data_IF_194179100853
#
_entry.id   IF_194179100853
#
_cell.length_a   1.000
_cell.length_b   1.000
_cell.length_c   1.000
_cell.angle_alpha   90.00
_cell.angle_beta   90.00
_cell.angle_gamma   90.00
#
_symmetry.space_group_name_H-M   'P 1'
#
loop_
_entity.id
_entity.type
_entity.pdbx_description
1 polymer ?
#
# COMPACT_ATOMS: atom_id res chain seq x y z
N UNK A 1 81.57 -2.22 65.71
CA UNK A 1 80.64 -2.23 64.75
C UNK A 1 80.20 -3.37 63.54
N UNK A 2 78.95 -3.72 64.20
CA UNK A 2 78.44 -4.55 63.00
C UNK A 2 77.08 -4.45 63.22
N UNK A 3 76.34 -3.92 61.89
CA UNK A 3 74.92 -3.78 62.17
C UNK A 3 74.54 -5.18 61.29
N UNK A 4 73.72 -5.55 62.37
CA UNK A 4 72.80 -6.93 61.89
C UNK A 4 71.62 -6.29 61.46
N UNK A 5 71.53 -6.95 59.97
CA UNK A 5 70.03 -6.58 59.49
C UNK A 5 69.03 -7.61 59.58
N UNK A 6 67.68 -7.16 60.34
CA UNK A 6 66.84 -8.00 60.59
C UNK A 6 65.93 -8.35 59.11
N UNK A 7 65.90 -9.34 58.56
CA UNK A 7 64.78 -10.10 57.81
C UNK A 7 63.93 -10.34 57.85
N UNK A 8 63.12 -9.48 57.70
CA UNK A 8 60.86 -9.75 57.74
C UNK A 8 60.92 -10.52 56.64
N UNK A 9 60.75 -12.06 57.06
CA UNK A 9 59.54 -12.53 56.21
C UNK A 9 58.43 -12.24 56.21
N UNK A 10 57.60 -11.72 55.47
CA UNK A 10 56.25 -11.48 54.77
C UNK A 10 55.60 -12.65 54.22
N UNK A 11 54.79 -13.22 55.15
CA UNK A 11 54.30 -14.48 54.73
C UNK A 11 52.93 -14.14 53.86
N UNK A 12 52.83 -14.63 52.48
CA UNK A 12 51.72 -13.80 51.98
C UNK A 12 50.80 -14.84 51.84
N UNK A 13 49.58 -14.95 52.89
CA UNK A 13 48.69 -15.96 52.78
C UNK A 13 47.91 -15.90 51.15
N UNK A 14 47.85 -16.26 49.97
CA UNK A 14 47.15 -16.88 48.76
C UNK A 14 45.97 -17.05 49.12
N UNK A 15 45.07 -16.27 48.84
CA UNK A 15 43.51 -16.21 49.51
C UNK A 15 42.96 -16.81 47.85
N UNK A 16 43.04 -17.82 47.49
CA UNK A 16 41.91 -18.43 45.99
C UNK A 16 40.55 -18.38 46.61
N UNK A 17 39.93 -17.55 45.83
CA UNK A 17 38.94 -17.25 45.65
C UNK A 17 38.25 -17.93 44.68
N UNK A 18 37.64 -19.08 44.76
CA UNK A 18 37.39 -19.83 43.61
C UNK A 18 35.63 -19.26 43.47
N UNK A 19 35.88 -18.62 42.36
CA UNK A 19 34.87 -17.84 41.57
C UNK A 19 34.30 -18.83 40.86
N UNK A 20 33.05 -19.74 41.20
CA UNK A 20 31.93 -20.45 41.29
C UNK A 20 30.75 -19.96 40.00
N UNK A 21 31.68 -19.48 38.85
CA UNK A 21 30.43 -19.03 37.84
C UNK A 21 29.14 -19.90 37.61
N UNK A 22 28.24 -19.41 37.84
CA UNK A 22 26.35 -19.98 37.89
C UNK A 22 26.45 -19.45 36.78
N UNK A 23 26.65 -20.67 35.38
CA UNK A 23 25.82 -20.27 34.27
C UNK A 23 24.23 -20.79 34.27
N UNK A 24 23.40 -19.46 34.46
CA UNK A 24 22.31 -19.80 33.96
C UNK A 24 22.25 -20.06 32.76
N UNK A 25 21.84 -20.72 32.51
CA UNK A 25 21.12 -21.00 31.37
C UNK A 25 19.75 -20.79 31.38
N UNK A 26 19.78 -19.63 30.38
CA UNK A 26 18.55 -19.00 29.77
C UNK A 26 17.80 -19.83 29.18
N UNK A 27 17.12 -21.13 29.78
CA UNK A 27 16.03 -21.77 28.21
C UNK A 27 15.07 -20.91 27.71
N UNK A 28 15.71 -20.14 26.66
CA UNK A 28 14.54 -19.60 26.20
C UNK A 28 13.63 -21.14 25.55
N UNK A 29 12.28 -20.56 25.73
CA UNK A 29 11.33 -21.41 25.47
C UNK A 29 11.08 -21.39 23.91
N UNK A 30 11.17 -22.18 23.23
CA UNK A 30 10.54 -22.42 21.38
C UNK A 30 9.27 -21.33 21.53
N UNK A 31 9.82 -20.08 21.35
CA UNK A 31 8.11 -19.19 20.71
C UNK A 31 7.87 -20.62 19.65
N UNK A 32 6.97 -20.51 19.74
CA UNK A 32 5.68 -21.25 18.81
C UNK A 32 5.69 -20.44 17.91
N UNK A 33 5.81 -20.31 16.64
CA UNK A 33 5.75 -19.34 15.95
C UNK A 33 4.43 -20.02 15.11
N UNK A 34 3.40 -19.55 16.17
CA UNK A 34 2.18 -18.93 15.70
C UNK A 34 1.97 -18.69 14.04
N UNK A 35 2.09 -19.36 13.11
CA UNK A 35 1.86 -19.02 11.71
C UNK A 35 0.04 -18.91 11.41
N UNK A 36 -0.14 -17.47 11.77
CA UNK A 36 -1.97 -17.09 12.09
C UNK A 36 -1.90 -17.40 10.53
N UNK A 37 -2.38 -18.43 10.00
CA UNK A 37 -3.49 -18.66 8.53
C UNK A 37 -4.05 -17.60 8.04
N UNK A 38 -3.43 -17.14 7.22
CA UNK A 38 -3.69 -16.21 6.50
C UNK A 38 -5.15 -16.25 6.31
N UNK A 39 -5.64 -14.82 6.98
CA UNK A 39 -7.36 -14.47 6.80
C UNK A 39 -8.22 -14.77 5.32
N UNK A 40 -8.63 -15.49 4.97
CA UNK A 40 -9.04 -15.63 3.66
C UNK A 40 -10.67 -15.40 3.49
N UNK A 41 -11.53 -14.65 2.64
CA UNK A 41 -13.31 -14.78 2.39
C UNK A 41 -13.52 -15.39 1.40
N UNK A 42 -14.55 -16.65 1.51
CA UNK A 42 -14.56 -17.38 0.12
C UNK A 42 -16.34 -18.04 0.70
N UNK A 43 -17.17 -17.98 -0.14
CA UNK A 43 -18.61 -18.53 -0.40
C UNK A 43 -18.80 -19.45 1.12
N UNK A 44 -19.92 -18.56 1.92
CA UNK A 44 -20.14 -18.75 3.48
C UNK A 44 -19.37 -17.71 4.30
N UNK A 45 -18.12 -17.12 4.14
CA UNK A 45 -17.97 -15.99 5.21
C UNK A 45 -18.90 -15.06 5.58
N UNK A 46 -18.67 -14.60 6.83
CA UNK A 46 -19.82 -13.22 7.12
C UNK A 46 -18.80 -12.20 7.75
N UNK A 47 -19.85 -11.03 7.67
CA UNK A 47 -19.10 -10.18 9.00
C UNK A 47 -18.92 -8.99 8.23
N UNK A 48 -17.78 -7.84 7.95
CA UNK A 48 -17.41 -6.60 8.31
C UNK A 48 -16.43 -6.79 6.87
N UNK A 49 -15.79 -7.75 7.27
CA UNK A 49 -14.62 -7.83 5.75
C UNK A 49 -15.44 -7.84 4.64
N UNK A 50 -16.49 -8.93 4.63
CA UNK A 50 -17.23 -9.19 3.87
C UNK A 50 -18.19 -7.77 3.23
N UNK A 51 -18.68 -7.30 3.97
CA UNK A 51 -19.38 -5.91 3.73
C UNK A 51 -18.21 -4.80 2.77
N UNK A 52 -17.12 -5.09 3.06
CA UNK A 52 -16.03 -4.15 2.97
C UNK A 52 -15.62 -4.79 1.34
N UNK A 53 -15.70 -5.74 1.12
CA UNK A 53 -15.53 -6.26 -0.23
C UNK A 53 -16.72 -5.82 -1.26
N UNK A 54 -18.04 -6.40 -0.44
CA UNK A 54 -19.21 -6.23 -1.34
C UNK A 54 -19.32 -4.20 -1.61
N UNK A 55 -18.86 -3.48 -0.45
CA UNK A 55 -19.07 -2.14 -0.68
C UNK A 55 -17.95 -1.23 -1.88
N UNK A 56 -16.62 -2.02 -1.79
CA UNK A 56 -15.78 -1.93 -3.01
C UNK A 56 -16.05 -1.80 -4.33
N UNK A 57 -16.37 -3.36 -4.76
CA UNK A 57 -16.75 -4.34 -5.75
C UNK A 57 -18.33 -3.56 -5.97
N UNK A 58 -19.31 -2.95 -5.76
CA UNK A 58 -20.03 -2.14 -5.78
C UNK A 58 -19.71 -0.91 -6.31
N UNK A 59 -19.23 -0.14 -5.73
CA UNK A 59 -18.65 1.30 -6.02
C UNK A 59 -17.80 1.25 -6.98
N UNK A 60 -17.04 0.04 -7.60
CA UNK A 60 -16.23 -0.13 -8.81
C UNK A 60 -17.42 -0.86 -10.06
N UNK A 61 -18.68 -1.09 -10.12
CA UNK A 61 -19.42 -1.87 -10.93
C UNK A 61 -19.31 -3.55 -11.04
N UNK A 62 -18.40 -3.85 -10.50
CA UNK A 62 -18.48 -5.67 -10.34
C UNK A 62 -19.59 -6.03 -9.34
N UNK A 63 -20.16 -5.59 -8.73
CA UNK A 63 -20.57 -6.28 -7.68
C UNK A 63 -22.41 -5.34 -7.89
N UNK A 64 -23.57 -6.03 -8.30
CA UNK A 64 -24.67 -5.36 -8.24
C UNK A 64 -25.43 -6.06 -7.21
N UNK A 65 -25.27 -6.67 -6.00
CA UNK A 65 -26.32 -7.45 -4.93
C UNK A 65 -26.54 -6.17 -3.93
N UNK A 66 -26.70 -6.84 -2.79
CA UNK A 66 -27.10 -6.27 -1.69
C UNK A 66 -25.71 -6.06 -0.40
N UNK A 67 -25.53 -5.18 -0.47
CA UNK A 67 -24.20 -4.88 0.86
C UNK A 67 -24.79 -6.01 2.04
N UNK A 68 -24.82 -6.78 2.38
CA UNK A 68 -25.19 -7.64 3.27
C UNK A 68 -24.26 -8.35 4.78
N UNK A 69 -23.29 -8.20 3.92
CA UNK A 69 -22.25 -8.52 4.68
C UNK A 69 -22.01 -10.29 4.54
N UNK A 70 -22.68 -11.24 3.84
CA UNK A 70 -22.59 -12.70 3.98
C UNK A 70 -21.96 -13.42 2.30
N UNK A 71 -21.01 -13.42 2.12
CA UNK A 71 -20.16 -13.82 0.87
C UNK A 71 -21.10 -14.82 0.42
N UNK A 72 -21.79 -14.71 -0.61
CA UNK A 72 -22.88 -15.54 -1.23
C UNK A 72 -21.78 -15.69 -2.75
N UNK A 73 -22.77 -16.63 -3.63
CA UNK A 73 -22.49 -16.92 -5.34
C UNK A 73 -21.93 -15.31 -5.71
N UNK A 74 -22.94 -14.58 -5.79
CA UNK A 74 -22.94 -13.08 -6.69
C UNK A 74 -21.24 -12.34 -5.91
N UNK A 75 -21.36 -12.47 -5.12
CA UNK A 75 -20.00 -11.58 -4.28
C UNK A 75 -18.88 -12.97 -5.03
N UNK A 76 -18.72 -13.77 -4.82
CA UNK A 76 -17.65 -14.48 -5.47
C UNK A 76 -17.85 -14.75 -6.98
N UNK A 77 -18.85 -14.24 -7.58
CA UNK A 77 -18.75 -13.76 -9.32
C UNK A 77 -18.36 -12.50 -9.48
N UNK A 78 -18.65 -11.48 -8.58
CA UNK A 78 -17.81 -10.10 -8.70
C UNK A 78 -16.43 -10.36 -8.65
N UNK A 79 -15.86 -10.74 -7.29
CA UNK A 79 -14.53 -11.18 -6.98
C UNK A 79 -13.48 -11.89 -7.69
N UNK A 80 -14.29 -12.73 -8.81
CA UNK A 80 -13.82 -13.63 -10.44
C UNK A 80 -13.83 -12.57 -11.29
N UNK A 81 -14.63 -12.15 -11.52
CA UNK A 81 -14.54 -10.60 -12.61
C UNK A 81 -13.97 -9.74 -11.91
N UNK A 82 -13.56 -9.11 -10.91
CA UNK A 82 -12.61 -8.08 -10.88
C UNK A 82 -10.98 -8.56 -10.30
N UNK A 83 -10.86 -10.17 -10.19
CA UNK A 83 -9.55 -10.70 -10.18
C UNK A 83 -9.34 -11.02 -11.98
N UNK A 84 -10.20 -11.49 -12.69
CA UNK A 84 -9.80 -11.11 -14.30
C UNK A 84 -9.59 -9.89 -15.00
N UNK A 85 -9.94 -8.83 -14.59
CA UNK A 85 -9.75 -7.58 -14.35
C UNK A 85 -8.53 -7.41 -14.21
N UNK A 86 -8.08 -7.52 -13.07
CA UNK A 86 -6.90 -7.12 -12.47
C UNK A 86 -5.74 -8.14 -12.59
N UNK A 87 -5.66 -9.05 -13.83
CA UNK A 87 -4.73 -10.03 -13.43
C UNK A 87 -4.11 -11.32 -12.35
N UNK A 88 -5.43 -10.98 -11.72
CA UNK A 88 -5.43 -11.97 -10.30
C UNK A 88 -5.54 -13.65 -10.40
N UNK A 89 -5.56 -14.36 -9.43
CA UNK A 89 -6.05 -15.93 -10.03
C UNK A 89 -7.00 -15.91 -10.08
N UNK A 90 -8.12 -16.13 -10.93
CA UNK A 90 -9.78 -16.49 -10.88
C UNK A 90 -10.51 -17.73 -10.26
N UNK A 91 -10.26 -17.61 -8.62
CA UNK A 91 -10.85 -18.20 -7.89
C UNK A 91 -11.80 -18.28 -7.10
N UNK A 92 -12.55 -16.46 -6.68
CA UNK A 92 -13.23 -16.12 -6.28
C UNK A 92 -12.94 -15.98 -4.64
N UNK A 93 -11.81 -16.39 -4.40
CA UNK A 93 -11.04 -15.93 -3.12
C UNK A 93 -10.55 -15.06 -2.66
N UNK A 94 -10.97 -14.23 -1.34
CA UNK A 94 -10.30 -13.02 -1.36
C UNK A 94 -9.32 -13.36 -0.24
N UNK A 95 -8.41 -13.68 -0.79
CA UNK A 95 -7.38 -13.90 -0.27
C UNK A 95 -5.96 -12.47 -0.21
N UNK A 96 -4.83 -12.74 0.45
CA UNK A 96 -3.98 -11.54 0.93
C UNK A 96 -3.89 -10.73 -0.43
N UNK A 97 -3.85 -11.01 -1.53
CA UNK A 97 -3.32 -10.58 -2.85
C UNK A 97 -4.66 -9.51 -3.31
N UNK A 98 -5.58 -10.00 -3.12
CA UNK A 98 -6.85 -10.13 -3.65
C UNK A 98 -7.56 -9.17 -2.75
N UNK A 99 -7.10 -9.27 -1.76
CA UNK A 99 -7.49 -8.11 -0.37
C UNK A 99 -7.08 -6.88 -0.44
N UNK A 100 -6.09 -7.04 -0.57
CA UNK A 100 -4.90 -5.88 -1.29
C UNK A 100 -5.21 -4.96 -2.35
N UNK A 101 -5.33 -5.59 -3.75
CA UNK A 101 -5.75 -5.12 -4.81
C UNK A 101 -7.23 -4.77 -4.54
N UNK A 102 -7.94 -5.26 -3.44
CA UNK A 102 -9.15 -4.50 -2.72
C UNK A 102 -9.22 -3.46 -2.59
N UNK A 103 -8.74 -3.31 -1.60
CA UNK A 103 -7.79 -2.23 -1.06
C UNK A 103 -8.44 -2.20 0.53
N UNK A 104 -8.27 -3.52 1.28
CA UNK A 104 -9.12 -3.93 2.44
C UNK A 104 -7.86 -5.02 3.24
N UNK A 105 -8.05 -4.65 4.44
CA UNK A 105 -7.18 -5.97 5.43
C UNK A 105 -8.51 -6.49 6.11
N UNK A 106 -7.93 -7.58 5.70
CA UNK A 106 -9.10 -8.74 6.51
C UNK A 106 -8.57 -9.11 7.69
N UNK A 107 -9.59 -8.68 9.00
CA UNK A 107 -9.29 -9.45 10.38
C UNK A 107 -8.53 -10.42 10.27
N UNK A 108 -7.00 -10.21 11.08
CA UNK A 108 -6.34 -11.24 11.63
C UNK A 108 -4.78 -10.89 10.31
N UNK A 109 -5.24 -9.93 9.45
CA UNK A 109 -3.91 -10.06 8.65
C UNK A 109 -2.55 -9.10 9.07
N UNK A 110 -1.50 -9.21 9.41
CA UNK A 110 -0.62 -8.51 10.13
C UNK A 110 0.18 -8.32 8.97
N UNK A 111 0.15 -7.78 7.87
CA UNK A 111 0.94 -7.09 6.44
C UNK A 111 0.84 -5.79 6.19
N UNK A 112 1.85 -5.20 6.99
CA UNK A 112 1.84 -3.41 6.68
C UNK A 112 2.49 -3.66 5.24
N UNK A 113 1.74 -3.62 4.32
CA UNK A 113 2.52 -2.75 2.96
C UNK A 113 3.23 -1.43 3.90
N UNK A 114 4.13 -0.97 3.66
CA UNK A 114 4.65 0.20 3.74
C UNK A 114 4.77 1.76 3.44
N UNK A 115 3.28 1.89 2.61
CA UNK A 115 2.92 3.11 2.32
C UNK A 115 2.99 3.93 3.96
N UNK A 116 3.45 4.91 3.35
CA UNK A 116 3.44 6.30 4.50
C UNK A 116 2.46 6.81 4.56
N UNK A 117 1.94 7.09 5.72
CA UNK A 117 0.51 8.26 5.52
C UNK A 117 0.73 9.65 4.79
N UNK A 118 2.27 10.23 4.87
CA UNK A 118 2.62 11.28 3.76
C UNK A 118 2.17 11.13 2.59
N UNK A 119 3.04 9.76 1.72
CA UNK A 119 2.10 9.14 0.58
C UNK A 119 1.23 9.06 -0.11
N UNK A 120 0.31 8.71 0.86
CA UNK A 120 -0.74 8.66 0.85
C UNK A 120 -1.74 10.18 1.01
N UNK A 121 -1.59 10.85 1.83
CA UNK A 121 -1.63 12.17 1.95
C UNK A 121 -1.31 13.08 0.18
N UNK A 122 -0.72 13.26 -0.13
CA UNK A 122 0.40 13.54 -0.74
C UNK A 122 -0.09 12.97 -2.40
N UNK A 123 -0.57 12.11 -2.85
CA UNK A 123 -1.05 11.00 -3.63
C UNK A 123 -2.58 11.73 -3.28
N UNK A 124 -3.78 11.69 -2.60
CA UNK A 124 -4.56 12.46 -2.79
C UNK A 124 -4.56 14.16 -2.82
N UNK A 125 -4.11 14.81 -2.63
CA UNK A 125 -4.19 16.38 -2.94
C UNK A 125 -3.54 16.59 -4.67
N UNK A 126 -2.67 15.37 -5.38
CA UNK A 126 -2.11 15.40 -6.36
C UNK A 126 -4.36 15.00 -6.93
N UNK A 127 -4.99 13.61 -6.74
CA UNK A 127 -5.93 13.36 -7.18
C UNK A 127 -6.61 14.76 -6.94
N UNK A 128 -7.27 15.27 -6.29
CA UNK A 128 -7.82 16.94 -5.71
C UNK A 128 -7.70 17.87 -6.78
N UNK A 129 -6.65 18.05 -7.18
CA UNK A 129 -5.87 19.03 -7.76
C UNK A 129 -6.30 18.94 -8.97
N UNK A 130 -6.16 17.25 -9.67
CA UNK A 130 -6.09 17.11 -11.00
C UNK A 130 -7.27 16.33 -11.47
N UNK A 131 -8.58 16.03 -10.48
CA UNK A 131 -9.35 15.60 -10.67
C UNK A 131 -10.62 15.28 -9.46
N UNK A 132 -10.58 16.38 -9.25
CA UNK A 132 -11.96 16.62 -8.03
C UNK A 132 -13.24 17.04 -8.80
N UNK A 133 -13.74 16.84 -10.26
CA UNK A 133 -14.63 17.59 -11.12
C UNK A 133 -14.90 16.00 -11.57
N UNK A 134 -14.00 15.02 -11.76
CA UNK A 134 -13.84 13.59 -12.07
C UNK A 134 -14.83 12.51 -11.90
N UNK A 135 -15.33 11.89 -12.20
CA UNK A 135 -15.98 10.57 -11.77
C UNK A 135 -15.21 9.67 -10.88
N UNK A 136 -15.29 9.04 -9.72
CA UNK A 136 -14.70 8.14 -8.22
C UNK A 136 -14.11 7.38 -9.37
N UNK A 137 -13.93 6.51 -11.08
CA UNK A 137 -13.04 5.77 -11.47
C UNK A 137 -11.90 6.70 -12.16
N UNK A 138 -11.94 7.96 -12.44
CA UNK A 138 -11.38 8.72 -12.88
C UNK A 138 -10.06 9.64 -11.61
N UNK A 139 -10.72 9.49 -10.67
CA UNK A 139 -9.68 9.87 -9.61
C UNK A 139 -9.28 9.24 -9.45
N UNK A 140 -9.41 7.68 -9.26
CA UNK A 140 -8.56 6.86 -9.58
C UNK A 140 -7.44 6.28 -10.06
N UNK A 141 -7.94 6.58 -11.34
CA UNK A 141 -7.05 6.61 -12.54
C UNK A 141 -6.08 7.74 -12.24
N UNK A 142 -6.43 8.85 -12.33
CA UNK A 142 -5.31 9.96 -11.67
C UNK A 142 -3.96 9.52 -10.84
N UNK A 143 -4.62 8.62 -9.64
CA UNK A 143 -3.53 8.19 -8.48
C UNK A 143 -2.83 7.29 -9.36
N UNK A 144 -3.57 6.28 -10.21
CA UNK A 144 -3.10 4.72 -10.67
C UNK A 144 -1.48 5.30 -12.06
N UNK A 145 -2.14 6.54 -12.58
CA UNK A 145 -1.12 7.12 -13.46
C UNK A 145 0.37 7.42 -12.34
N UNK A 146 0.33 8.03 -11.26
CA UNK A 146 0.97 8.25 -10.69
C UNK A 146 2.35 7.29 -10.13
N UNK A 147 1.66 6.27 -9.63
CA UNK A 147 2.09 4.54 -9.51
C UNK A 147 2.41 4.14 -10.29
N UNK A 148 2.00 4.41 -11.65
CA UNK A 148 2.50 3.37 -12.41
C UNK A 148 3.89 3.98 -13.25
N UNK A 149 3.94 5.71 -12.88
CA UNK A 149 5.11 6.28 -13.27
C UNK A 149 6.34 5.50 -12.04
N UNK A 150 6.17 5.55 -11.11
CA UNK A 150 6.72 5.11 -10.17
C UNK A 150 7.54 3.78 -10.28
N UNK A 151 6.83 3.11 -10.83
CA UNK A 151 6.79 1.58 -11.41
C UNK A 151 7.92 1.46 -12.54
N UNK A 152 8.01 2.82 -13.27
CA UNK A 152 8.46 2.51 -14.41
C UNK A 152 9.68 3.36 -14.60
N UNK A 153 11.10 2.41 -15.13
CA UNK A 153 12.48 2.90 -15.16
C UNK A 153 12.35 4.31 -15.78
N UNK A 154 11.61 4.98 -16.84
CA UNK A 154 11.83 6.28 -17.35
C UNK A 154 11.49 7.52 -15.77
N UNK A 155 10.85 7.20 -14.95
CA UNK A 155 10.51 8.24 -14.08
C UNK A 155 11.28 7.89 -12.63
N UNK A 156 10.94 8.92 -11.92
CA UNK A 156 11.53 8.45 -10.40
C UNK A 156 10.58 7.86 -9.83
N UNK A 157 11.40 6.85 -9.45
CA UNK A 157 11.36 5.60 -8.09
C UNK A 157 9.94 5.94 -6.61
N UNK A 158 10.02 6.83 -6.29
CA UNK A 158 8.74 7.61 -5.34
C UNK A 158 8.03 8.24 -5.78
N UNK A 159 6.90 8.21 -4.85
CA UNK A 159 5.41 8.84 -5.18
C UNK A 159 5.95 10.88 -5.30
N UNK A 160 6.58 11.23 -4.41
CA UNK A 160 7.20 12.21 -4.45
C UNK A 160 8.18 12.81 -5.10
N UNK A 161 8.45 11.65 -5.75
CA UNK A 161 9.89 12.58 -7.17
C UNK A 161 8.93 12.13 -8.72
N UNK A 162 7.92 11.55 -8.21
CA UNK A 162 6.83 11.53 -9.48
C UNK A 162 6.44 13.16 -9.73
N UNK A 163 5.34 13.52 -8.69
CA UNK A 163 4.14 14.54 -8.28
C UNK A 163 5.27 15.90 -8.42
N UNK A 164 6.66 15.94 -7.63
CA UNK A 164 7.18 17.44 -7.96
C UNK A 164 7.78 17.34 -9.40
N UNK A 165 8.06 16.21 -9.98
CA UNK A 165 9.21 16.43 -10.84
C UNK A 165 8.40 17.64 -11.91
N UNK A 166 9.22 18.50 -12.44
CA UNK A 166 8.93 19.88 -13.16
C UNK A 166 7.99 19.61 -14.51
N UNK A 167 6.85 20.17 -14.38
CA UNK A 167 5.71 20.31 -15.77
C UNK A 167 4.88 18.65 -15.66
N UNK A 168 5.03 18.33 -14.29
CA UNK A 168 4.29 16.48 -14.46
C UNK A 168 2.69 16.66 -13.79
N UNK A 169 2.61 17.96 -13.24
CA UNK A 169 0.49 18.39 -12.99
C UNK A 169 0.90 19.49 -12.70
N UNK A 170 -0.40 19.92 -12.96
CA UNK A 170 -0.71 21.16 -13.31
C UNK A 170 -1.10 21.82 -11.61
N UNK A 171 -1.51 21.29 -11.10
CA UNK A 171 -1.72 21.68 -9.71
C UNK A 171 -0.57 21.54 -8.51
N UNK A 172 0.76 21.06 -8.86
CA UNK A 172 1.91 21.76 -8.55
C UNK A 172 2.26 22.81 -8.66
N UNK A 173 2.11 23.58 -10.16
CA UNK A 173 2.66 24.28 -10.34
C UNK A 173 1.49 26.04 -10.24
N UNK A 174 0.24 25.57 -9.50
CA UNK A 174 -0.84 26.59 -9.51
C UNK A 174 -0.72 26.48 -7.89
N UNK A 175 -0.73 25.50 -7.46
CA UNK A 175 -0.20 25.57 -5.75
C UNK A 175 -1.52 24.73 -5.26
N UNK A 176 -2.37 24.28 -6.03
CA UNK A 176 -3.59 23.44 -6.05
C UNK A 176 -3.36 22.36 -4.91
N UNK A 177 -2.15 21.95 -5.46
CA UNK A 177 -1.17 21.05 -4.44
C UNK A 177 -1.21 21.05 -2.71
N UNK A 178 -1.57 22.22 -2.53
CA UNK A 178 -1.50 22.63 -0.86
C UNK A 178 -2.90 22.68 -0.28
N UNK A 179 -4.09 22.42 -1.10
CA UNK A 179 -5.01 22.10 -0.70
C UNK A 179 -5.42 21.18 -0.19
N UNK A 180 -6.07 20.97 0.84
CA UNK A 180 -6.89 20.01 1.83
C UNK A 180 -7.29 18.64 0.71
N UNK A 181 -7.66 17.76 0.99
CA UNK A 181 -8.18 16.79 -0.42
C UNK A 181 -9.44 16.31 0.54
N UNK A 182 -10.49 16.09 -0.12
CA UNK A 182 -11.61 15.50 0.16
C UNK A 182 -12.07 14.59 0.54
N UNK A 183 -12.41 13.61 1.17
CA UNK A 183 -13.13 12.36 1.97
C UNK A 183 -12.98 11.26 -0.19
N UNK A 184 -13.86 11.93 -1.05
CA UNK A 184 -13.32 11.07 -2.36
C UNK A 184 -12.25 11.12 -2.71
N UNK A 185 -11.13 12.39 -3.04
CA UNK A 185 -9.54 11.82 -3.55
C UNK A 185 -8.63 10.59 -2.14
N UNK A 186 -9.14 11.23 -1.16
CA UNK A 186 -8.42 10.33 0.08
C UNK A 186 -8.92 8.56 -0.46
N UNK A 187 -10.18 8.18 -0.70
CA UNK A 187 -10.11 7.24 -1.17
C UNK A 187 -10.07 6.76 -2.57
N UNK A 188 -9.86 7.57 -3.55
CA UNK A 188 -9.23 7.20 -5.00
C UNK A 188 -7.68 6.93 -4.65
N UNK A 189 -6.88 7.82 -4.37
CA UNK A 189 -5.96 7.38 -3.60
C UNK A 189 -5.19 5.94 -3.31
N UNK A 190 -6.73 5.81 -2.13
CA UNK A 190 -6.22 4.48 -1.23
C UNK A 190 -6.55 3.33 -1.90
N UNK A 191 -7.60 3.55 -2.90
CA UNK A 191 -7.84 2.63 -3.72
C UNK A 191 -6.61 1.94 -5.01
N UNK A 192 -6.12 3.32 -5.89
CA UNK A 192 -5.08 2.93 -6.38
C UNK A 192 -4.15 2.14 -5.71
N UNK A 193 -3.25 2.66 -4.18
CA UNK A 193 -2.22 2.50 -3.75
C UNK A 193 -2.91 0.70 -3.47
N UNK A 194 -3.64 0.38 -3.04
CA UNK A 194 -4.32 -0.95 -3.20
C UNK A 194 -4.39 -1.75 -4.51
N UNK A 195 -4.08 -1.61 -5.14
CA UNK A 195 -3.64 -2.35 -6.40
C UNK A 195 -4.62 -1.60 -7.60
N UNK A 196 -6.00 -0.85 -7.69
CA UNK A 196 -6.83 -0.54 -8.72
C UNK A 196 -6.34 0.56 -9.58
N UNK A 197 -6.00 -0.34 -10.92
CA UNK A 197 -5.35 0.86 -11.57
C UNK A 197 -6.98 0.71 -13.13
N UNK A 198 -7.78 1.82 -13.19
CA UNK A 198 -8.31 1.39 -14.06
C UNK A 198 -7.98 2.14 -15.70
N UNK A 199 -6.56 2.34 -15.48
CA UNK A 199 -5.67 2.59 -16.63
C UNK A 199 -5.23 1.53 -17.61
N UNK A 200 -4.87 0.87 -16.82
CA UNK A 200 -4.15 -0.37 -17.33
C UNK A 200 -2.73 -0.42 -17.61
N UNK A 201 -1.96 0.33 -16.53
CA UNK A 201 -0.64 0.77 -16.81
C UNK A 201 -0.24 2.12 -17.75
N UNK A 202 -1.34 3.01 -18.08
CA UNK A 202 -0.96 3.83 -18.70
C UNK A 202 -0.24 4.72 -17.84
N UNK A 203 1.00 5.70 -18.58
CA UNK A 203 2.10 6.52 -17.93
C UNK A 203 1.34 7.58 -18.28
N UNK A 204 0.45 8.38 -19.15
CA UNK A 204 0.10 10.00 -19.32
C UNK A 204 -1.72 9.78 -19.27
N UNK A 205 -2.13 11.13 -19.45
CA UNK A 205 -3.43 11.53 -19.33
C UNK A 205 -3.59 12.80 -19.50
N UNK A 206 -4.34 13.41 -20.06
CA UNK A 206 -4.21 14.44 -20.56
C UNK A 206 -6.16 15.04 -20.52
N UNK A 207 -6.57 16.03 -21.09
CA UNK A 207 -8.09 16.44 -21.43
C UNK A 207 -8.07 16.88 -23.20
N UNK A 208 -8.49 16.08 -23.27
CA UNK A 208 -8.56 16.32 -25.05
C UNK A 208 -9.13 17.62 -25.51
N UNK A 209 -9.99 18.59 -24.81
CA UNK A 209 -10.31 19.84 -24.98
C UNK A 209 -9.75 20.95 -24.82
N UNK A 210 -8.44 20.58 -23.49
CA UNK A 210 -8.03 21.50 -23.66
C UNK A 210 -6.15 21.71 -23.93
N UNK A 211 -6.06 20.38 -23.85
CA UNK A 211 -4.50 20.37 -24.66
C UNK A 211 -3.63 21.06 -25.54
N UNK A 212 -3.21 21.05 -25.29
CA UNK A 212 -2.53 21.88 -26.18
C UNK A 212 -0.98 21.40 -27.15
N UNK A 213 -0.45 20.78 -26.43
CA UNK A 213 0.28 19.53 -26.06
C UNK A 213 0.87 18.49 -27.33
N UNK A 214 1.13 19.18 -28.59
CA UNK A 214 1.31 18.38 -29.69
C UNK A 214 2.14 16.75 -29.58
N UNK A 215 2.95 16.81 -29.09
CA UNK A 215 3.69 15.38 -28.70
C UNK A 215 2.26 14.39 -27.89
N UNK A 216 1.92 15.28 -26.41
CA UNK A 216 0.51 14.51 -25.87
C UNK A 216 -0.17 13.72 -26.46
N UNK A 217 -0.68 15.28 -27.62
CA UNK A 217 -2.25 14.56 -28.63
C UNK A 217 -1.46 13.80 -29.74
N UNK A 218 -0.50 13.38 -29.59
CA UNK A 218 -0.04 12.29 -30.91
C UNK A 218 -0.23 10.85 -30.35
N UNK A 219 0.07 10.69 -28.93
CA UNK A 219 -0.32 9.51 -28.36
C UNK A 219 -1.06 8.81 -28.36
N UNK A 220 -1.22 7.49 -28.88
CA UNK A 220 -2.78 6.77 -28.99
C UNK A 220 -3.36 6.54 -27.38
N UNK A 221 -4.38 6.68 -27.66
CA UNK A 221 -4.96 6.47 -26.81
C UNK A 221 -5.73 5.38 -26.50
N UNK A 222 -5.43 4.86 -25.21
CA UNK A 222 -6.05 3.50 -24.84
C UNK A 222 -7.53 3.48 -24.26
N UNK A 223 -7.38 4.95 -23.58
CA UNK A 223 -9.12 4.79 -22.87
C UNK A 223 -9.43 5.95 -22.18
N UNK A 224 -10.71 6.68 -22.62
CA UNK A 224 -11.14 7.58 -21.95
C UNK A 224 -12.09 7.76 -20.99
N UNK A 225 -11.67 8.00 -19.45
CA UNK A 225 -12.78 8.44 -18.65
C UNK A 225 -13.27 9.65 -17.77
N UNK A 226 -14.02 10.11 -17.82
CA UNK A 226 -14.61 11.50 -17.97
C UNK A 226 -14.22 12.20 -18.94
N UNK A 227 -13.08 13.47 -18.33
CA UNK A 227 -12.61 14.49 -19.32
C UNK A 227 -11.46 13.84 -19.90
N UNK A 228 -10.85 12.94 -18.83
CA UNK A 228 -9.74 12.79 -19.53
C UNK A 228 -9.45 11.26 -20.33
N UNK A 229 -8.37 11.36 -21.26
CA UNK A 229 -7.30 10.40 -22.45
C UNK A 229 -6.57 9.95 -21.60
N UNK A 230 -6.42 8.40 -21.81
CA UNK A 230 -5.16 7.46 -21.09
C UNK A 230 -4.25 7.32 -21.87
N UNK A 231 -2.93 7.57 -21.97
CA UNK A 231 -2.25 6.90 -23.07
C UNK A 231 -0.97 6.30 -22.44
#
# INVERSE_FOLDING_TARGET
MKREKFAVVVMSVAFVTLFTAVVTATFSSPQEIIVAEAAVLKNGSRGTDVRNVQTRLKNWGYYKGAVDGIYGSQTASAVKLFQKRNGLVVDGIVGAKTASAIGIRLSGSTSSSGISSTDLNLLARVVYGEARGEPYTGQVAVAAVVLNRVKSSSFPNTIAGVIYQSGAFDCVADGQINLTPNASAKNAAQDALNGWDPTYGCLFYYNPKTATNKWMLSRPVKLSIGNHAFC
#
